data_IF_685554116152
#
_entry.id   IF_685554116152
#
_cell.length_a   1.000
_cell.length_b   1.000
_cell.length_c   1.000
_cell.angle_alpha   90.00
_cell.angle_beta   90.00
_cell.angle_gamma   90.00
#
_symmetry.space_group_name_H-M   'P 1'
#
loop_
_entity.id
_entity.type
_entity.pdbx_description
1 polymer ?
#
# COMPACT_ATOMS: atom_id res chain seq x y z
N UNK A 1 16.42 -23.06 -20.37
CA UNK A 1 14.90 -22.56 -20.99
C UNK A 1 14.29 -22.16 -19.15
N UNK A 2 14.48 -20.73 -19.15
CA UNK A 2 14.34 -19.84 -18.47
C UNK A 2 13.01 -20.09 -17.91
N UNK A 3 12.73 -21.03 -16.59
CA UNK A 3 11.50 -21.57 -15.87
C UNK A 3 11.67 -20.01 -14.67
N UNK A 4 10.86 -18.75 -15.16
CA UNK A 4 10.44 -17.71 -14.37
C UNK A 4 9.50 -17.72 -13.57
N UNK A 5 9.87 -18.42 -11.94
CA UNK A 5 8.19 -18.65 -11.51
C UNK A 5 7.18 -17.74 -11.29
N UNK A 6 5.99 -18.58 -11.95
CA UNK A 6 5.12 -17.35 -11.71
C UNK A 6 4.27 -17.25 -10.59
N UNK A 7 5.25 -16.53 -9.39
CA UNK A 7 5.13 -16.51 -8.17
C UNK A 7 4.40 -15.31 -7.47
N UNK A 8 5.53 -14.03 -8.56
CA UNK A 8 5.09 -12.69 -8.78
C UNK A 8 3.78 -12.54 -9.47
N UNK A 9 3.35 -12.86 -10.49
CA UNK A 9 1.79 -12.39 -10.64
C UNK A 9 1.28 -13.06 -9.32
N UNK A 10 1.05 -14.27 -8.82
CA UNK A 10 -0.23 -15.18 -7.86
C UNK A 10 0.37 -13.98 -6.84
N UNK A 11 1.26 -13.69 -6.29
CA UNK A 11 1.09 -13.29 -4.30
C UNK A 11 0.97 -12.20 -5.24
N UNK A 12 0.98 -10.94 -6.48
CA UNK A 12 0.56 -10.05 -6.40
C UNK A 12 -0.90 -9.46 -6.35
N UNK A 13 -1.97 -10.30 -7.08
CA UNK A 13 -3.33 -11.03 -6.93
C UNK A 13 -3.51 -11.57 -5.87
N UNK A 14 -3.06 -11.71 -4.81
CA UNK A 14 -3.19 -12.77 -3.27
C UNK A 14 -3.88 -11.02 -2.48
N UNK A 15 -1.86 -10.51 -2.75
CA UNK A 15 -2.17 -8.92 -1.94
C UNK A 15 -3.58 -8.14 -2.63
N UNK A 16 -3.64 -8.10 -3.40
CA UNK A 16 -5.11 -7.41 -4.20
C UNK A 16 -6.25 -7.55 -3.76
N UNK A 17 -6.42 -9.01 -3.89
CA UNK A 17 -7.64 -9.53 -2.96
C UNK A 17 -7.94 -9.40 -1.86
N UNK A 18 -6.68 -9.54 -1.07
CA UNK A 18 -6.55 -9.18 0.43
C UNK A 18 -6.64 -7.62 0.98
N UNK A 19 -6.50 -6.74 -0.05
CA UNK A 19 -6.61 -5.19 -0.22
C UNK A 19 -7.78 -4.95 0.02
N UNK A 20 -8.75 -5.26 -1.14
CA UNK A 20 -10.23 -5.24 -1.17
C UNK A 20 -11.06 -6.24 -0.27
N UNK A 21 -10.90 -6.71 0.56
CA UNK A 21 -11.65 -7.20 1.46
C UNK A 21 -11.21 -6.91 3.17
N UNK A 22 -10.06 -6.40 3.31
CA UNK A 22 -9.68 -5.81 4.53
C UNK A 22 -8.96 -4.25 3.73
N UNK A 23 -9.88 -2.96 3.16
CA UNK A 23 -9.44 -1.54 3.04
C UNK A 23 -8.91 -0.71 3.56
N UNK A 24 -9.50 -1.18 4.90
CA UNK A 24 -8.90 -0.43 6.51
C UNK A 24 -7.47 -0.11 6.44
N UNK A 25 -6.63 -1.19 6.03
CA UNK A 25 -5.19 -1.02 6.57
C UNK A 25 -4.56 0.36 5.47
N UNK A 26 -4.94 0.09 4.16
CA UNK A 26 -4.31 1.44 3.22
C UNK A 26 -5.05 2.95 3.98
N UNK A 27 -6.00 2.78 4.48
CA UNK A 27 -6.94 4.24 5.26
C UNK A 27 -5.90 4.37 6.16
N UNK A 28 -5.47 3.56 7.02
CA UNK A 28 -4.93 4.07 8.19
C UNK A 28 -3.45 4.51 7.63
N UNK A 29 -2.75 3.88 6.72
CA UNK A 29 -1.50 4.12 5.98
C UNK A 29 -1.26 5.78 4.99
N UNK A 30 -2.97 6.34 4.61
CA UNK A 30 -2.83 7.04 3.88
C UNK A 30 -3.03 8.13 4.64
N UNK A 31 -3.98 8.19 5.59
CA UNK A 31 -4.07 9.07 7.02
C UNK A 31 -3.20 9.69 7.47
N UNK A 32 -1.96 8.43 8.17
CA UNK A 32 -0.90 9.20 8.65
C UNK A 32 0.33 9.55 7.30
N UNK A 33 0.14 9.39 6.25
CA UNK A 33 0.92 10.38 5.27
C UNK A 33 0.54 11.43 4.91
N UNK A 34 -0.92 11.58 5.31
CA UNK A 34 -1.49 13.12 4.70
C UNK A 34 -1.11 13.29 6.28
N UNK A 35 -1.68 13.52 7.47
CA UNK A 35 -1.19 13.96 8.91
C UNK A 35 0.26 14.28 8.87
N UNK A 36 1.10 13.69 8.78
CA UNK A 36 2.60 13.70 8.59
C UNK A 36 2.86 14.87 7.61
N UNK A 37 2.58 14.95 6.10
CA UNK A 37 2.69 16.04 5.14
C UNK A 37 1.99 17.18 5.52
N UNK A 38 0.57 17.21 6.64
CA UNK A 38 0.08 18.82 6.79
C UNK A 38 0.79 18.79 7.90
N UNK A 39 0.96 18.16 8.78
CA UNK A 39 1.80 18.87 9.91
C UNK A 39 3.20 19.67 9.32
N UNK A 40 3.83 18.55 8.69
CA UNK A 40 5.34 19.31 7.88
C UNK A 40 5.17 20.22 6.95
N UNK A 41 4.04 20.41 6.34
CA UNK A 41 3.55 21.68 5.34
C UNK A 41 3.19 22.88 6.57
N UNK A 42 2.59 22.52 7.71
CA UNK A 42 1.88 23.84 8.32
C UNK A 42 3.28 24.36 9.30
N UNK A 43 4.68 23.36 9.56
CA UNK A 43 5.70 23.65 10.25
C UNK A 43 6.64 23.88 9.55
N UNK A 44 7.17 23.75 8.59
CA UNK A 44 7.90 23.69 7.51
C UNK A 44 7.32 25.25 6.85
N UNK A 45 6.70 26.19 7.07
CA UNK A 45 6.95 27.68 6.48
C UNK A 45 7.56 28.72 7.36
#
# INVERSE_FOLDING_TARGET
MNIVPHIGPVAALLAGVLILVMPRLLNYIVAIYLIIIGVVGLLGR
#
